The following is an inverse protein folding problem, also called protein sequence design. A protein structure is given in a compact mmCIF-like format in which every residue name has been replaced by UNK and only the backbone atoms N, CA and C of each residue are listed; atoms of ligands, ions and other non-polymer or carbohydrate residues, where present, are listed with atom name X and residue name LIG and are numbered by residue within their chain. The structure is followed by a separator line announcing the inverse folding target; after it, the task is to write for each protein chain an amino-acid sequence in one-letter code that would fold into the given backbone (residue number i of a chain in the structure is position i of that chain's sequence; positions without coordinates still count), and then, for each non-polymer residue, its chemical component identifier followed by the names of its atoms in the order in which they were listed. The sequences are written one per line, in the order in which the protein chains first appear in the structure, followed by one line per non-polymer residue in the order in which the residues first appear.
data_IF_924178918477
#
_entry.id   IF_924178918477
#
_cell.length_a   1.000
_cell.length_b   1.000
_cell.length_c   1.000
_cell.angle_alpha   90.00
_cell.angle_beta   90.00
_cell.angle_gamma   90.00
#
_symmetry.space_group_name_H-M   'P 1'
#
loop_
_entity.id
_entity.type
_entity.pdbx_description
1 polymer ?
#
# COMPACT_ATOMS: atom_id res chain seq x y z
N UNK A 1 40.43 26.79 23.53
CA UNK A 1 39.07 27.90 23.29
C UNK A 1 38.98 27.91 21.57
N UNK A 2 38.43 27.09 21.13
CA UNK A 2 38.54 27.18 19.64
C UNK A 2 37.18 28.16 19.40
N UNK A 3 37.62 29.23 18.08
CA UNK A 3 37.62 30.31 17.62
C UNK A 3 36.36 30.36 17.02
N UNK A 4 34.88 30.16 16.98
CA UNK A 4 34.24 29.95 16.11
C UNK A 4 34.11 30.91 14.91
N UNK A 5 34.71 30.75 13.71
CA UNK A 5 34.71 32.05 12.71
C UNK A 5 33.39 32.73 12.42
N UNK A 6 32.64 33.97 12.94
CA UNK A 6 31.63 34.32 12.97
C UNK A 6 31.74 35.15 11.51
N UNK A 7 30.30 34.10 10.62
CA UNK A 7 30.80 34.94 9.01
C UNK A 7 29.89 36.41 9.47
N UNK A 8 30.39 37.19 8.33
CA UNK A 8 29.61 38.55 7.74
C UNK A 8 28.21 38.34 7.18
N UNK A 9 27.43 39.18 7.13
CA UNK A 9 26.17 38.99 6.97
C UNK A 9 25.70 38.66 5.26
N UNK A 10 27.11 39.44 4.72
CA UNK A 10 26.88 39.12 3.09
C UNK A 10 27.27 37.57 2.72
N UNK A 11 28.04 37.16 3.59
CA UNK A 11 28.38 35.72 3.29
C UNK A 11 27.07 34.52 3.28
N UNK A 12 26.25 35.33 4.73
CA UNK A 12 25.04 34.45 5.02
C UNK A 12 24.25 34.45 4.48
N UNK A 13 23.51 35.92 3.71
CA UNK A 13 23.05 35.98 2.35
C UNK A 13 22.87 35.28 1.56
N UNK A 14 24.25 35.28 0.85
CA UNK A 14 24.76 34.50 -0.42
C UNK A 14 24.50 32.60 -0.32
N UNK A 15 25.12 32.27 0.94
CA UNK A 15 24.30 30.89 1.75
C UNK A 15 23.39 30.42 1.28
N UNK A 16 22.62 31.75 1.82
CA UNK A 16 20.91 31.13 2.12
C UNK A 16 20.13 31.43 0.51
N UNK A 17 20.54 32.63 -0.17
CA UNK A 17 20.66 32.23 -1.50
C UNK A 17 20.75 31.14 -2.28
N UNK A 18 22.34 30.80 -1.98
CA UNK A 18 22.47 29.55 -2.96
C UNK A 18 21.69 28.23 -2.28
N UNK A 19 21.77 28.43 -0.61
CA UNK A 19 20.47 26.52 -0.55
C UNK A 19 19.21 26.77 -0.90
N UNK A 20 18.56 28.27 -0.87
CA UNK A 20 17.22 28.51 -1.82
C UNK A 20 17.17 28.05 -3.61
N UNK A 21 18.43 28.12 -4.18
CA UNK A 21 18.36 27.94 -5.53
C UNK A 21 18.00 26.65 -5.42
N UNK A 22 19.06 26.14 -4.77
CA UNK A 22 19.61 24.62 -4.82
C UNK A 22 18.28 23.26 -4.43
N UNK A 23 17.51 24.03 -3.15
CA UNK A 23 16.08 23.72 -2.72
C UNK A 23 14.83 23.79 -4.18
N UNK A 24 15.08 24.70 -4.87
CA UNK A 24 13.89 24.40 -6.14
C UNK A 24 14.13 23.70 -7.14
N UNK A 25 16.20 24.08 -7.52
CA UNK A 25 16.37 22.85 -8.77
C UNK A 25 16.32 21.44 -8.09
N UNK A 26 16.95 20.84 -6.79
CA UNK A 26 16.14 19.41 -6.60
C UNK A 26 14.59 19.27 -6.10
N UNK A 27 13.52 19.98 -6.04
CA UNK A 27 12.32 19.93 -5.94
C UNK A 27 11.89 20.23 -7.40
N UNK A 28 12.22 20.61 -8.34
CA UNK A 28 11.88 20.48 -9.79
C UNK A 28 12.46 19.67 -10.09
N UNK A 29 13.89 18.77 -10.19
CA UNK A 29 14.42 17.98 -10.52
C UNK A 29 13.67 16.44 -9.98
N UNK A 30 12.88 16.59 -9.00
CA UNK A 30 12.01 15.86 -8.48
C UNK A 30 11.15 15.20 -8.90
N UNK A 31 10.50 16.63 -8.89
CA UNK A 31 9.28 16.89 -9.73
C UNK A 31 8.76 15.98 -11.03
N UNK A 32 9.90 16.20 -11.79
CA UNK A 32 10.29 16.09 -13.35
C UNK A 32 10.60 15.15 -13.49
N UNK A 33 11.34 14.00 -12.52
CA UNK A 33 11.69 12.46 -12.53
C UNK A 33 10.70 11.97 -11.93
N UNK A 34 9.27 12.55 -11.15
CA UNK A 34 8.78 11.53 -10.43
C UNK A 34 7.74 10.66 -11.19
N UNK A 35 7.56 9.96 -11.58
CA UNK A 35 6.67 8.71 -12.17
C UNK A 35 5.43 8.25 -11.38
N UNK A 36 4.03 9.45 -11.12
CA UNK A 36 3.19 8.60 -10.21
C UNK A 36 3.37 7.06 -10.70
N UNK A 37 2.64 6.42 -9.64
CA UNK A 37 2.27 4.98 -9.91
C UNK A 37 1.11 5.19 -10.52
N UNK A 38 0.92 4.03 -11.54
CA UNK A 38 0.08 3.95 -12.18
C UNK A 38 -1.05 3.48 -11.71
N UNK A 39 -2.35 4.12 -12.18
CA UNK A 39 -3.83 4.01 -11.88
C UNK A 39 -4.15 2.60 -11.91
N UNK A 40 -4.50 1.88 -10.59
CA UNK A 40 -4.85 0.69 -10.70
C UNK A 40 -5.56 0.77 -12.04
N UNK A 41 -5.94 -0.87 -12.48
CA UNK A 41 -6.83 -1.10 -13.85
C UNK A 41 -8.60 -0.38 -13.55
N UNK A 42 -9.10 -0.43 -14.52
CA UNK A 42 -10.45 0.65 -14.53
C UNK A 42 -11.72 0.31 -13.54
N UNK A 43 -11.54 -0.82 -12.98
CA UNK A 43 -12.26 -1.76 -12.43
C UNK A 43 -11.84 -2.27 -11.26
N UNK A 44 -10.59 -1.48 -10.68
CA UNK A 44 -10.03 -2.04 -9.26
C UNK A 44 -10.27 -0.90 -8.68
N UNK A 45 -9.60 -1.34 -6.92
CA UNK A 45 -9.90 0.13 -6.47
C UNK A 45 -8.19 -0.57 -5.51
N UNK A 46 -7.37 0.45 -5.11
CA UNK A 46 -6.33 0.15 -4.51
C UNK A 46 -6.56 0.06 -3.11
N UNK A 47 -6.00 -1.34 -2.40
CA UNK A 47 -5.79 -1.63 -0.69
C UNK A 47 -4.86 -0.40 -0.91
N UNK A 48 -4.93 0.01 0.30
CA UNK A 48 -4.01 1.14 0.88
C UNK A 48 -3.46 0.73 2.24
N UNK A 49 -1.89 0.62 2.28
CA UNK A 49 -1.81 0.33 3.53
C UNK A 49 -1.43 1.77 4.56
N UNK A 50 -0.99 1.49 5.55
CA UNK A 50 -0.51 0.13 6.23
C UNK A 50 -1.43 -0.62 6.70
N UNK A 51 -1.40 -1.88 6.34
CA UNK A 51 -2.36 -3.06 6.56
C UNK A 51 -1.82 -3.80 7.93
N UNK A 52 -2.69 -4.20 8.50
CA UNK A 52 -2.93 -4.76 10.17
C UNK A 52 -2.22 -5.85 9.78
N UNK A 53 -1.23 -6.65 10.82
CA UNK A 53 -0.62 -8.12 10.84
C UNK A 53 -2.29 -8.43 11.25
N UNK A 54 -2.37 -9.48 10.72
CA UNK A 54 -3.65 -10.48 11.32
C UNK A 54 -3.11 -11.89 12.05
N UNK A 55 -3.00 -11.43 13.35
CA UNK A 55 -2.34 -12.83 14.56
C UNK A 55 -2.76 -14.25 14.12
N UNK A 56 -4.24 -14.18 13.57
CA UNK A 56 -4.72 -15.39 13.23
C UNK A 56 -4.31 -16.53 12.06
N UNK A 57 -3.11 -15.63 11.29
CA UNK A 57 -2.97 -16.48 10.57
C UNK A 57 -1.52 -16.87 10.29
N UNK A 58 -0.49 -17.38 9.53
CA UNK A 58 0.76 -17.43 9.54
C UNK A 58 1.78 -16.47 8.78
N UNK A 59 0.50 -16.10 7.59
CA UNK A 59 0.94 -14.75 7.01
C UNK A 59 0.30 -13.59 6.60
N UNK A 60 -0.83 -13.78 7.46
CA UNK A 60 -2.52 -12.61 7.06
C UNK A 60 -1.82 -11.21 7.30
N UNK A 61 -2.72 -10.69 6.30
CA UNK A 61 -2.77 -8.82 7.05
C UNK A 61 -3.94 -8.44 6.76
N UNK A 62 -4.75 -7.30 7.21
CA UNK A 62 -6.26 -6.91 6.64
C UNK A 62 -6.15 -5.70 6.48
N UNK A 63 -6.46 -5.48 5.35
CA UNK A 63 -7.21 -4.08 4.26
C UNK A 63 -8.09 -3.82 4.79
N UNK A 64 -9.05 -2.79 5.69
CA UNK A 64 -9.89 -2.04 5.95
C UNK A 64 -10.56 -1.57 4.39
N UNK A 65 -11.66 -2.16 4.24
CA UNK A 65 -12.37 -1.70 3.07
C UNK A 65 -14.12 -1.39 3.00
N UNK A 66 -14.07 -0.63 3.96
CA UNK A 66 -15.37 0.19 4.28
C UNK A 66 -16.68 0.14 2.78
N UNK A 67 -15.97 0.77 1.78
CA UNK A 67 -16.73 0.58 0.51
C UNK A 67 -17.34 -0.11 0.07
N UNK A 68 -16.89 -1.24 0.28
CA UNK A 68 -17.26 -2.58 -0.12
C UNK A 68 -17.68 -3.82 0.63
N UNK A 69 -17.78 -3.50 2.11
CA UNK A 69 -18.28 -4.54 3.49
C UNK A 69 -19.63 -5.41 2.86
N UNK A 70 -20.02 -4.04 2.30
CA UNK A 70 -21.69 -4.54 2.05
C UNK A 70 -21.64 -5.43 0.85
N UNK A 71 -20.90 -5.68 0.58
CA UNK A 71 -20.67 -7.30 -0.43
C UNK A 71 -19.58 -8.47 0.35
N UNK A 72 -18.88 -8.54 1.21
CA UNK A 72 -18.24 -9.22 1.70
C UNK A 72 -19.14 -10.47 2.16
N UNK A 73 -18.01 -11.57 2.32
CA UNK A 73 -18.70 -12.65 2.85
C UNK A 73 -19.20 -12.70 4.67
N UNK A 74 -20.50 -13.57 4.69
CA UNK A 74 -20.92 -13.47 6.28
C UNK A 74 -21.09 -14.92 6.85
N UNK A 75 -21.20 -15.10 7.56
CA UNK A 75 -21.37 -16.47 8.80
C UNK A 75 -22.78 -17.29 8.26
N UNK A 76 -23.78 -16.74 7.59
CA UNK A 76 -24.39 -17.19 6.88
C UNK A 76 -24.59 -17.46 5.52
N UNK A 77 -23.85 -16.51 4.61
CA UNK A 77 -24.08 -16.91 3.04
C UNK A 77 -21.93 -16.73 3.07
N UNK A 78 -21.11 -17.50 3.11
CA UNK A 78 -19.58 -17.41 3.56
C UNK A 78 -18.72 -17.51 2.44
N UNK A 79 -19.81 -17.33 0.85
CA UNK A 79 -19.18 -17.68 -0.02
C UNK A 79 -19.78 -16.43 -1.07
N UNK A 80 -19.93 -15.26 -0.31
CA UNK A 80 -21.06 -14.70 -1.26
C UNK A 80 -19.73 -13.49 -2.40
N UNK A 81 -18.54 -13.01 -1.73
CA UNK A 81 -18.07 -11.66 -2.21
C UNK A 81 -17.61 -12.03 -3.62
N UNK A 82 -18.36 -11.46 -4.55
CA UNK A 82 -17.01 -11.66 -5.71
C UNK A 82 -15.95 -11.11 -5.91
N UNK A 83 -15.04 -10.54 -5.16
CA UNK A 83 -13.87 -9.81 -5.25
C UNK A 83 -12.51 -10.57 -5.27
N UNK A 84 -12.09 -10.22 -6.08
CA UNK A 84 -10.78 -10.77 -6.65
C UNK A 84 -9.44 -9.66 -5.89
N UNK A 85 -8.80 -10.38 -4.70
CA UNK A 85 -7.19 -9.52 -4.60
C UNK A 85 -6.22 -9.54 -5.81
N UNK A 86 -5.44 -8.68 -6.18
CA UNK A 86 -4.88 -8.75 -7.03
C UNK A 86 -3.26 -8.39 -6.04
N UNK A 87 -2.13 -9.08 -6.60
CA UNK A 87 -0.81 -8.51 -6.43
C UNK A 87 -0.03 -8.27 -7.59
N UNK A 88 0.18 -6.80 -7.90
CA UNK A 88 0.98 -6.42 -9.14
C UNK A 88 0.32 -6.66 -10.40
N UNK A 89 -1.08 -6.52 -10.52
CA UNK A 89 -2.43 -7.10 -11.66
C UNK A 89 -2.41 -8.35 -11.85
N UNK A 90 -1.93 -9.56 -11.04
CA UNK A 90 -1.83 -10.86 -10.97
C UNK A 90 -2.89 -11.51 -9.78
N UNK A 91 -3.98 -11.66 -10.18
CA UNK A 91 -4.81 -12.49 -8.97
C UNK A 91 -4.26 -13.61 -8.18
N UNK A 92 -4.47 -13.15 -6.52
CA UNK A 92 -4.22 -14.00 -5.81
C UNK A 92 -5.38 -14.92 -5.93
N UNK A 93 -5.12 -15.93 -4.79
CA UNK A 93 -5.61 -16.95 -4.42
C UNK A 93 -5.26 -18.40 -3.49
N UNK A 94 -5.96 -18.87 -3.18
CA UNK A 94 -7.85 -19.15 -3.48
C UNK A 94 -8.99 -18.18 -2.58
N UNK A 95 -9.63 -17.51 -3.21
CA UNK A 95 -10.41 -16.65 -2.59
C UNK A 95 -11.41 -17.33 -0.99
N UNK A 96 -11.89 -16.91 -0.59
CA UNK A 96 -13.09 -17.60 0.99
C UNK A 96 -12.28 -18.51 1.36
N UNK A 97 -10.61 -18.12 1.78
CA UNK A 97 -9.78 -19.51 2.59
C UNK A 97 -10.35 -18.87 3.81
N UNK A 98 -10.81 -19.63 4.97
CA UNK A 98 -10.37 -19.59 6.58
C UNK A 98 -9.22 -19.19 7.06
N UNK A 99 -9.71 -18.11 7.80
CA UNK A 99 -8.56 -17.21 7.39
C UNK A 99 -7.53 -17.74 8.63
N UNK A 100 -7.11 -18.46 9.43
CA UNK A 100 -6.15 -19.23 10.16
C UNK A 100 -5.64 -19.91 8.80
N UNK A 101 -6.00 -20.29 7.33
CA UNK A 101 -4.72 -20.43 6.89
C UNK A 101 -4.43 -19.62 5.64
N UNK A 102 -4.98 -18.39 5.63
CA UNK A 102 -4.10 -17.29 5.27
C UNK A 102 -2.95 -17.54 4.61
N UNK A 103 -2.05 -18.01 4.04
CA UNK A 103 -0.76 -17.50 3.24
C UNK A 103 -0.92 -18.36 1.68
N UNK A 104 0.32 -17.76 1.11
CA UNK A 104 0.58 -18.35 -0.02
C UNK A 104 -0.58 -17.29 -1.41
N UNK A 105 -0.40 -16.31 -1.01
CA UNK A 105 -1.63 -15.12 -1.95
C UNK A 105 -2.93 -15.22 -1.16
N UNK A 106 -3.39 -16.58 -0.70
CA UNK A 106 -4.78 -16.78 0.04
C UNK A 106 -5.33 -15.53 0.50
N UNK A 107 -6.39 -15.67 0.47
CA UNK A 107 -7.65 -14.02 1.02
C UNK A 107 -9.11 -14.98 1.48
N UNK A 108 -9.57 -13.48 2.16
CA UNK A 108 -11.32 -13.91 2.44
C UNK A 108 -11.07 -12.29 2.34
N UNK A 109 -12.66 -12.29 2.29
CA UNK A 109 -12.90 -10.86 2.54
C UNK A 109 -14.75 -10.99 3.24
N UNK A 110 -14.33 -10.39 4.82
CA UNK A 110 -15.15 -10.68 5.58
C UNK A 110 -16.08 -9.28 6.42
N UNK A 111 -17.78 -9.53 6.24
CA UNK A 111 -17.96 -8.48 6.69
C UNK A 111 -17.79 -8.02 7.90
N UNK A 112 -17.82 -6.82 8.78
CA UNK A 112 -16.80 -5.78 9.82
C UNK A 112 -15.34 -6.01 9.66
N UNK A 113 -14.52 -6.72 8.66
CA UNK A 113 -13.38 -6.60 8.91
C UNK A 113 -12.77 -6.22 7.76
N UNK A 114 -13.51 -6.58 7.13
CA UNK A 114 -12.64 -5.76 5.07
C UNK A 114 -11.69 -7.26 4.54
N UNK A 115 -10.87 -7.17 4.03
CA UNK A 115 -10.17 -7.84 3.43
C UNK A 115 -8.59 -8.68 4.21
N UNK A 116 -8.87 -9.50 4.63
CA UNK A 116 -7.67 -10.63 4.99
C UNK A 116 -7.01 -11.58 3.94
N UNK A 117 -6.11 -10.96 4.05
CA UNK A 117 -4.84 -11.59 2.80
C UNK A 117 -3.36 -11.55 2.77
N UNK A 118 -2.68 -12.29 2.48
CA UNK A 118 -1.80 -12.87 2.04
C UNK A 118 -1.11 -12.16 0.88
N UNK A 119 0.17 -11.84 0.98
CA UNK A 119 1.00 -11.94 -0.40
C UNK A 119 1.44 -13.50 -0.71
N UNK A 120 1.62 -13.12 -2.11
CA UNK A 120 1.86 -14.88 -2.75
C UNK A 120 3.26 -15.58 -2.09
N UNK A 121 4.67 -14.52 -1.94
CA UNK A 121 5.82 -15.66 -0.95
C UNK A 121 5.79 -15.33 0.48
N UNK A 122 4.35 -14.78 1.10
CA UNK A 122 4.12 -14.58 2.41
C UNK A 122 4.74 -13.47 2.98
N UNK A 123 5.69 -12.72 2.05
CA UNK A 123 6.61 -11.67 2.16
C UNK A 123 5.55 -10.15 3.22
N UNK A 124 5.69 -9.57 3.97
CA UNK A 124 5.01 -8.43 4.31
C UNK A 124 4.74 -7.99 3.65
N UNK A 125 3.12 -7.25 2.91
CA UNK A 125 2.72 -6.38 1.75
C UNK A 125 3.31 -4.87 2.35
N UNK A 126 3.66 -4.46 3.71
CA UNK A 126 3.74 -3.32 3.83
C UNK A 126 5.21 -3.00 3.62
N UNK A 127 6.31 -3.66 3.25
CA UNK A 127 7.95 -3.45 2.74
C UNK A 127 8.01 -4.60 1.62
N UNK A 128 7.13 -4.53 1.31
CA UNK A 128 8.06 -5.81 0.12
C UNK A 128 8.09 -5.20 -1.67
N UNK A 129 7.51 -3.78 -1.51
CA UNK A 129 7.38 -3.08 -2.52
C UNK A 129 6.37 -3.21 -3.23
N UNK A 130 5.30 -4.43 -3.10
CA UNK A 130 4.14 -4.74 -3.77
C UNK A 130 3.02 -4.09 -3.85
N UNK A 131 2.15 -3.51 -4.70
CA UNK A 131 1.01 -3.35 -4.76
C UNK A 131 -0.29 -4.13 -4.69
N UNK A 132 -1.06 -3.53 -4.19
CA UNK A 132 -2.01 -4.25 -4.06
C UNK A 132 -3.39 -3.98 -4.33
N UNK A 133 -4.77 -4.37 -4.99
CA UNK A 133 -5.56 -3.55 -5.77
C UNK A 133 -6.91 -4.89 -5.26
N UNK A 134 -7.69 -4.78 -5.40
CA UNK A 134 -9.26 -5.57 -5.23
C UNK A 134 -10.32 -5.29 -6.67
N UNK A 135 -10.48 -6.11 -7.17
CA UNK A 135 -11.84 -5.61 -7.98
C UNK A 135 -12.22 -6.87 -8.33
N UNK A 136 -13.21 -6.83 -9.29
CA UNK A 136 -13.99 -8.27 -9.58
C UNK A 136 -13.04 -8.75 -10.96
N UNK A 137 -13.37 -10.24 -10.78
CA UNK A 137 -12.79 -10.76 -11.80
C UNK A 137 -12.96 -10.09 -13.37
N UNK A 138 -11.61 -10.58 -14.07
CA UNK A 138 -12.15 -10.54 -15.74
C UNK A 138 -12.89 -11.43 -16.27
N UNK A 139 -14.14 -10.89 -16.66
CA UNK A 139 -15.19 -11.82 -17.89
C UNK A 139 -14.04 -12.07 -19.00
#
# INVERSE_FOLDING_TARGET
MELAERWTRSRQIKVGLAAFAFYFAVAGYLKYTYVPPPDPPKDHIWLEGPFIRYEGSKAGYIAILPKLDAMADRSDDPFRSPLIVYENDIALGPAHTVHADIANGRFSHWEGLGVVFSASDNSDPNSNWKKYSVGRPKS
#
